data_IF_781330744145
#
_entry.id   IF_781330744145
#
_cell.length_a   1.000
_cell.length_b   1.000
_cell.length_c   1.000
_cell.angle_alpha   90.00
_cell.angle_beta   90.00
_cell.angle_gamma   90.00
#
_symmetry.space_group_name_H-M   'P 1'
#
loop_
_entity.id
_entity.type
_entity.pdbx_description
1 polymer ?
#
# COMPACT_ATOMS: atom_id res chain seq x y z
N UNK A 1 -15.60 4.79 27.27
CA UNK A 1 -15.19 5.72 26.20
C UNK A 1 -16.75 6.07 24.94
N UNK A 2 -16.63 7.37 24.65
CA UNK A 2 -17.48 7.42 23.89
C UNK A 2 -17.36 6.83 22.50
N UNK A 3 -18.10 6.13 21.70
CA UNK A 3 -17.77 5.79 20.67
C UNK A 3 -17.44 6.78 19.77
N UNK A 4 -17.88 8.40 19.99
CA UNK A 4 -16.93 9.16 18.75
C UNK A 4 -15.78 9.14 18.82
N UNK A 5 -15.38 9.33 20.30
CA UNK A 5 -14.00 9.60 21.18
C UNK A 5 -12.68 8.18 20.35
N UNK A 6 -13.74 6.89 20.14
CA UNK A 6 -12.72 6.03 19.81
C UNK A 6 -12.55 5.93 18.24
N UNK A 7 -13.76 6.41 17.69
CA UNK A 7 -13.20 6.45 15.90
C UNK A 7 -12.44 7.71 15.84
N UNK A 8 -12.29 8.90 16.45
CA UNK A 8 -11.55 10.11 16.06
C UNK A 8 -10.37 9.66 16.73
N UNK A 9 -9.65 9.01 18.03
CA UNK A 9 -8.38 8.76 18.00
C UNK A 9 -8.05 7.77 17.55
N UNK A 10 -8.90 6.91 16.83
CA UNK A 10 -8.26 5.47 15.81
C UNK A 10 -7.78 6.19 14.61
N UNK A 11 -8.88 6.86 14.11
CA UNK A 11 -8.49 7.42 12.76
C UNK A 11 -7.29 8.65 12.94
N UNK A 12 -7.08 9.29 14.14
CA UNK A 12 -5.95 9.73 14.24
C UNK A 12 -4.53 9.08 14.39
N UNK A 13 -4.31 8.05 15.27
CA UNK A 13 -3.26 6.80 15.26
C UNK A 13 -3.26 6.33 13.87
N UNK A 14 -4.22 6.11 12.67
CA UNK A 14 -4.36 6.14 11.37
C UNK A 14 -3.08 6.39 10.74
N UNK A 15 -3.88 8.03 10.35
CA UNK A 15 -3.04 9.06 9.96
C UNK A 15 -0.99 8.85 10.30
N UNK A 16 -1.18 8.87 12.14
CA UNK A 16 0.07 9.53 12.03
C UNK A 16 0.60 7.71 11.51
N UNK A 17 0.16 6.91 12.16
CA UNK A 17 0.72 5.45 11.54
C UNK A 17 0.92 5.18 9.85
N UNK A 18 0.35 5.82 9.21
CA UNK A 18 0.12 5.81 7.72
C UNK A 18 1.47 6.29 7.28
N UNK A 19 1.51 7.83 8.21
CA UNK A 19 2.79 8.99 7.42
C UNK A 19 4.41 8.48 7.96
N UNK A 20 3.98 7.60 9.33
CA UNK A 20 5.21 6.97 9.52
C UNK A 20 5.72 6.03 8.46
N UNK A 21 4.80 5.01 7.95
CA UNK A 21 4.93 3.72 7.36
C UNK A 21 5.41 4.55 5.83
N UNK A 22 5.05 5.82 5.36
CA UNK A 22 5.38 6.90 3.95
C UNK A 22 6.53 7.05 4.37
N UNK A 23 7.08 7.37 5.62
CA UNK A 23 8.58 8.01 5.82
C UNK A 23 9.25 6.88 5.56
N UNK A 24 9.52 5.71 6.52
CA UNK A 24 9.62 4.13 6.42
C UNK A 24 10.05 3.96 4.63
N UNK A 25 8.93 3.55 4.31
CA UNK A 25 9.82 3.68 2.66
C UNK A 25 9.92 4.26 1.90
N UNK A 26 10.17 5.52 2.10
CA UNK A 26 10.68 6.17 1.73
C UNK A 26 12.67 6.18 1.49
N UNK A 27 13.28 5.63 2.26
CA UNK A 27 14.06 4.87 2.69
C UNK A 27 14.58 3.69 2.00
N UNK A 28 13.49 3.19 1.11
CA UNK A 28 13.79 1.90 0.47
C UNK A 28 14.24 2.26 -0.77
N UNK A 29 15.67 1.96 -1.41
CA UNK A 29 16.14 2.55 -2.39
C UNK A 29 15.15 1.94 -4.05
N UNK A 30 15.17 2.42 -4.85
CA UNK A 30 14.76 1.73 -6.28
C UNK A 30 16.05 1.21 -6.71
N UNK A 31 14.65 0.06 -7.31
CA UNK A 31 15.14 -1.09 -8.47
C UNK A 31 15.60 -1.00 -9.74
N UNK A 32 16.85 -1.30 -10.35
CA UNK A 32 16.69 -0.94 -11.63
C UNK A 32 16.24 -2.13 -12.21
N UNK A 33 15.69 -2.48 -12.75
CA UNK A 33 15.14 -3.87 -13.21
C UNK A 33 16.15 -4.13 -14.68
N UNK A 34 16.68 -2.84 -15.46
CA UNK A 34 17.91 -3.41 -16.88
C UNK A 34 16.86 -3.87 -17.87
N UNK A 35 15.18 -4.42 -18.05
CA UNK A 35 14.40 -4.92 -18.64
C UNK A 35 13.51 -4.10 -19.77
N UNK A 36 14.05 -4.51 -20.97
CA UNK A 36 13.09 -3.80 -21.99
C UNK A 36 11.61 -4.50 -21.98
N UNK A 37 11.19 -5.34 -21.54
CA UNK A 37 9.88 -6.16 -21.01
C UNK A 37 8.95 -4.85 -20.16
N UNK A 38 9.89 -4.65 -18.75
CA UNK A 38 9.50 -3.80 -17.77
C UNK A 38 8.95 -2.30 -18.29
N UNK A 39 10.03 -1.82 -19.35
CA UNK A 39 9.49 -0.52 -19.79
C UNK A 39 8.77 -0.44 -21.32
N UNK A 40 8.32 -1.67 -21.70
CA UNK A 40 7.20 -2.18 -22.33
C UNK A 40 5.88 -1.95 -21.79
N UNK A 41 6.08 -3.07 -20.44
CA UNK A 41 4.81 -3.76 -19.78
C UNK A 41 4.04 -1.89 -19.07
N UNK A 42 5.03 -0.81 -18.28
CA UNK A 42 5.13 0.23 -17.90
C UNK A 42 4.89 1.16 -19.08
N UNK A 43 5.27 1.07 -20.23
CA UNK A 43 4.98 2.50 -21.13
C UNK A 43 3.47 3.27 -21.37
N UNK A 44 4.37 4.20 -20.76
CA UNK A 44 2.68 5.26 -20.47
C UNK A 44 3.49 6.68 -21.23
N UNK A 45 3.18 6.31 -22.32
CA UNK A 45 3.02 7.50 -23.27
C UNK A 45 4.00 8.53 -23.27
N UNK A 46 4.42 9.20 -22.62
CA UNK A 46 5.14 10.36 -22.41
C UNK A 46 6.46 9.69 -21.15
N UNK A 47 6.63 8.82 -20.76
CA UNK A 47 7.56 8.00 -20.32
C UNK A 47 8.21 6.65 -20.04
N UNK A 48 9.59 6.62 -20.46
CA UNK A 48 10.44 5.14 -20.19
C UNK A 48 10.99 4.63 -19.06
N UNK A 49 10.90 3.93 -18.34
CA UNK A 49 11.22 3.89 -16.75
C UNK A 49 11.69 2.33 -16.90
N UNK A 50 12.97 2.40 -16.53
CA UNK A 50 13.70 0.38 -15.90
C UNK A 50 13.73 0.11 -14.69
N UNK A 51 13.17 1.19 -13.65
CA UNK A 51 12.80 1.50 -12.31
C UNK A 51 11.99 0.94 -11.83
N UNK A 52 11.89 0.08 -10.85
CA UNK A 52 10.86 -0.25 -10.28
C UNK A 52 11.12 0.29 -8.91
N UNK A 53 9.89 1.04 -7.95
CA UNK A 53 9.98 1.93 -6.96
C UNK A 53 9.61 0.76 -6.05
N UNK A 54 10.37 0.04 -5.19
CA UNK A 54 10.20 -0.93 -4.40
C UNK A 54 9.36 -0.21 -2.79
N UNK A 55 9.86 1.10 -2.96
CA UNK A 55 9.53 2.25 -1.80
C UNK A 55 7.78 2.21 -1.71
N UNK A 56 7.73 2.33 -2.95
CA UNK A 56 6.06 2.96 -3.29
C UNK A 56 5.72 1.72 -3.42
N UNK A 57 5.87 0.68 -3.72
CA UNK A 57 5.48 -0.97 -3.73
C UNK A 57 5.12 -1.26 -2.36
N UNK A 58 6.17 -1.07 -1.80
CA UNK A 58 6.20 -1.29 -0.05
C UNK A 58 4.91 -0.42 0.37
N UNK A 59 5.16 0.58 0.69
CA UNK A 59 4.39 1.38 0.81
C UNK A 59 2.43 1.19 0.81
N UNK A 60 2.14 1.00 -0.76
CA UNK A 60 1.13 0.56 -1.45
C UNK A 60 0.79 -0.52 -0.49
N UNK A 61 1.62 -1.79 -0.65
CA UNK A 61 1.27 -2.86 0.06
C UNK A 61 0.97 -3.24 1.92
N UNK A 62 2.22 -1.89 2.53
CA UNK A 62 1.89 -2.07 3.97
C UNK A 62 0.93 -0.96 4.15
N UNK A 63 0.36 -0.37 3.35
CA UNK A 63 -0.82 1.23 3.80
C UNK A 63 -2.12 0.15 3.03
N UNK A 64 -2.42 -0.68 2.51
CA UNK A 64 -3.70 -1.64 2.33
C UNK A 64 -4.24 -2.14 3.24
N UNK A 65 -2.70 -3.31 3.90
CA UNK A 65 -3.08 -3.76 4.80
C UNK A 65 -3.40 -3.37 6.00
N UNK A 66 -2.68 -2.03 6.07
CA UNK A 66 -2.91 -1.35 7.46
C UNK A 66 -4.52 -0.49 7.86
N UNK A 67 -5.04 -0.17 6.10
CA UNK A 67 -6.47 0.16 6.12
C UNK A 67 -7.37 -1.12 6.67
N UNK A 68 -6.92 -2.24 5.60
CA UNK A 68 -7.91 -3.15 6.26
C UNK A 68 -8.08 -3.49 7.94
N UNK A 69 -7.00 -3.26 8.35
CA UNK A 69 -6.94 -3.72 9.86
C UNK A 69 -7.46 -2.83 10.63
N UNK A 70 -7.48 -1.24 10.21
CA UNK A 70 -8.26 -0.41 10.81
C UNK A 70 -9.69 -0.40 10.84
N UNK A 71 -10.03 -0.32 9.53
CA UNK A 71 -11.36 -0.75 9.31
C UNK A 71 -12.28 -2.24 10.52
N UNK A 72 -11.53 -2.75 10.34
CA UNK A 72 -12.13 -4.14 11.26
C UNK A 72 -11.57 -3.60 12.74
N UNK A 73 -10.51 -3.00 13.34
CA UNK A 73 -10.68 -2.82 14.82
C UNK A 73 -11.34 -1.93 14.47
N UNK A 74 -11.83 -0.68 13.83
CA UNK A 74 -12.35 0.74 14.31
C UNK A 74 -14.19 1.04 14.28
N UNK A 75 -14.36 0.12 13.35
CA UNK A 75 -16.12 -0.12 12.88
C UNK A 75 -15.98 -1.78 13.36
N UNK A 76 -15.17 -2.54 13.83
CA UNK A 76 -16.16 -3.75 13.61
C UNK A 76 -15.60 -4.25 14.44
N UNK A 77 -15.08 -3.67 15.77
CA UNK A 77 -14.22 -4.63 16.86
C UNK A 77 -15.19 -5.15 18.07
N UNK A 78 -16.80 -4.81 18.18
CA UNK A 78 -17.67 -5.37 19.14
C UNK A 78 -17.93 -6.63 18.69
N UNK A 79 -18.14 -7.27 17.33
CA UNK A 79 -18.04 -9.01 16.84
C UNK A 79 -16.70 -9.17 16.40
N UNK A 80 -15.70 -9.44 16.41
CA UNK A 80 -14.98 -9.84 15.86
C UNK A 80 -13.84 -10.42 16.47
N UNK A 81 -13.38 -9.10 17.53
CA UNK A 81 -12.31 -9.90 18.20
C UNK A 81 -10.71 -9.77 17.56
N UNK A 82 -10.81 -10.37 16.39
CA UNK A 82 -9.44 -10.00 15.58
C UNK A 82 -9.53 -9.01 14.12
N UNK A 83 -8.27 -8.22 14.63
CA UNK A 83 -8.63 -7.33 12.57
C UNK A 83 -8.37 -8.37 11.81
N UNK A 84 -8.11 -9.53 11.62
CA UNK A 84 -7.58 -10.40 10.47
C UNK A 84 -8.58 -11.12 10.00
N UNK A 85 -10.33 -10.82 10.63
CA UNK A 85 -11.82 -11.32 10.02
C UNK A 85 -12.06 -10.20 9.21
N UNK A 86 -12.74 -11.05 8.11
CA UNK A 86 -13.59 -10.45 7.35
C UNK A 86 -15.08 -10.33 7.97
N UNK A 87 -16.20 -9.90 7.61
CA UNK A 87 -17.47 -10.14 8.01
C UNK A 87 -17.77 -11.06 7.57
N UNK A 88 -17.21 -12.25 7.38
CA UNK A 88 -17.73 -13.59 7.44
C UNK A 88 -16.74 -14.19 8.54
N UNK A 89 -16.00 -13.56 9.50
CA UNK A 89 -15.46 -14.17 10.77
C UNK A 89 -14.35 -15.15 10.17
N UNK A 90 -13.65 -14.75 8.72
CA UNK A 90 -12.57 -15.49 8.09
C UNK A 90 -11.30 -14.42 7.64
N UNK A 91 -10.46 -14.85 7.88
CA UNK A 91 -9.37 -14.58 7.30
C UNK A 91 -9.02 -14.81 5.74
N UNK A 92 -9.64 -15.44 5.14
CA UNK A 92 -9.12 -15.46 3.49
C UNK A 92 -9.20 -13.90 2.42
N UNK A 93 -10.41 -13.10 3.11
CA UNK A 93 -9.85 -11.67 2.50
C UNK A 93 -8.86 -10.80 2.66
N UNK A 94 -8.27 -11.15 4.17
CA UNK A 94 -7.02 -10.82 4.76
C UNK A 94 -5.64 -11.60 3.82
N UNK A 95 -5.74 -12.67 3.66
CA UNK A 95 -4.76 -12.99 2.90
C UNK A 95 -4.68 -13.08 0.90
N UNK A 96 -5.81 -12.77 0.88
CA UNK A 96 -6.75 -12.38 -0.63
C UNK A 96 -5.65 -10.85 -0.53
N UNK A 97 -5.92 -10.73 0.15
CA UNK A 97 -5.53 -8.48 0.21
C UNK A 97 -3.94 -8.57 0.52
N UNK A 98 -3.16 -9.60 1.43
CA UNK A 98 -1.99 -9.64 1.29
C UNK A 98 -1.41 -9.89 0.20
N UNK A 99 -1.91 -10.79 -0.52
CA UNK A 99 -0.62 -11.37 -1.41
C UNK A 99 -1.27 -11.42 -3.08
N UNK A 100 -2.37 -11.30 -2.89
CA UNK A 100 -2.95 -11.24 -4.28
C UNK A 100 -3.61 -9.67 -4.69
N UNK A 101 -4.26 -9.13 -3.92
CA UNK A 101 -4.88 -7.93 -4.32
C UNK A 101 -4.13 -6.55 -4.24
N UNK A 102 -3.11 -6.34 -3.45
CA UNK A 102 -2.13 -5.65 -3.01
C UNK A 102 -1.33 -5.65 -3.89
N UNK A 103 -0.33 -6.86 -4.21
CA UNK A 103 0.95 -6.89 -5.50
C UNK A 103 -0.02 -6.79 -7.12
N UNK A 104 -1.79 -7.33 -7.39
CA UNK A 104 -1.50 -7.28 -8.29
C UNK A 104 -2.39 -5.95 -8.39
N UNK A 105 -2.81 -5.09 -7.79
CA UNK A 105 -3.66 -3.56 -8.04
C UNK A 105 -2.10 -2.84 -8.02
N UNK A 106 -0.68 -2.68 -6.97
CA UNK A 106 0.00 -2.16 -7.17
C UNK A 106 0.51 -1.86 -9.38
N UNK A 107 0.61 -3.35 -9.79
CA UNK A 107 0.68 -2.95 -11.37
C UNK A 107 -0.22 -2.53 -11.75
N UNK A 108 -1.28 -2.31 -12.08
CA UNK A 108 -2.64 -1.71 -12.73
C UNK A 108 -2.66 -0.28 -12.26
N UNK A 109 -2.32 -0.12 -11.16
CA UNK A 109 -2.52 1.35 -10.40
C UNK A 109 -1.81 2.73 -10.86
N UNK A 110 -1.86 3.74 -11.23
CA UNK A 110 -1.19 4.83 -11.62
C UNK A 110 -0.04 4.96 -10.77
N UNK A 111 0.62 4.24 -10.01
CA UNK A 111 1.48 4.91 -8.85
C UNK A 111 2.52 4.36 -8.73
N UNK A 112 2.67 4.03 -9.81
CA UNK A 112 4.44 3.63 -10.73
C UNK A 112 5.05 5.44 -10.90
N UNK A 113 5.64 5.40 -10.28
CA UNK A 113 6.40 6.69 -10.31
C UNK A 113 6.92 7.37 -11.88
N UNK A 114 6.32 8.23 -12.08
CA UNK A 114 6.49 9.23 -13.17
C UNK A 114 8.02 10.33 -12.54
N UNK A 115 8.44 9.53 -13.00
CA UNK A 115 9.92 10.14 -12.99
C UNK A 115 10.63 9.91 -14.72
N UNK A 116 11.26 10.80 -15.12
CA UNK A 116 11.62 10.56 -16.77
C UNK A 116 13.48 10.36 -15.85
N UNK A 117 13.56 9.68 -17.09
CA UNK A 117 15.10 8.82 -17.52
C UNK A 117 16.00 10.18 -16.81
N UNK A 118 15.76 11.24 -17.62
CA UNK A 118 17.00 11.86 -16.98
C UNK A 118 17.39 12.55 -15.70
N UNK A 119 16.35 12.24 -14.40
CA UNK A 119 15.90 12.35 -13.08
C UNK A 119 17.01 10.89 -12.31
N UNK A 120 17.30 9.98 -13.00
CA UNK A 120 18.24 9.03 -12.32
C UNK A 120 19.43 8.93 -13.14
N UNK A 121 19.97 9.77 -13.90
CA UNK A 121 21.83 9.66 -14.83
C UNK A 121 22.42 10.55 -13.76
N UNK A 122 22.11 10.81 -12.63
CA UNK A 122 23.34 11.54 -11.69
C UNK A 122 23.75 10.74 -11.04
#
# INVERSE_FOLDING_TARGET
MSYTWYCILGTLLFYLGAGLIAYLCFLIPEVNTGSSFFVKLYYRYSYFTEYLNFGSFTYYWVINLYGFIFVNIVNLQNERHNPTYDQHLNSKSFYKTMFIVSPVLYFFTPVVTMRGTNDLSQ
#
